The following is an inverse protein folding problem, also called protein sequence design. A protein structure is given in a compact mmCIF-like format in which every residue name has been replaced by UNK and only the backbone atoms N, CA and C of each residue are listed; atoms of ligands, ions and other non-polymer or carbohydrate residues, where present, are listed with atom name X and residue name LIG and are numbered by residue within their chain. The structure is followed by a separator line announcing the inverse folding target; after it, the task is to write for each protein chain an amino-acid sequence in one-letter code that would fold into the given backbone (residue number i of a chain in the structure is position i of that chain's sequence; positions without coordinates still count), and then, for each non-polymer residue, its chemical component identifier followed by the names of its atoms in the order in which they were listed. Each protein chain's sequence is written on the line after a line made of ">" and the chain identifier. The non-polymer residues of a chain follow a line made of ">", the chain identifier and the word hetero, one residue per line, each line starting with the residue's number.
data_IF_072726831592
#
_entry.id   IF_072726831592
#
_cell.length_a   1.000
_cell.length_b   1.000
_cell.length_c   1.000
_cell.angle_alpha   90.00
_cell.angle_beta   90.00
_cell.angle_gamma   90.00
#
_symmetry.space_group_name_H-M   'P 1'
#
loop_
_entity.id
_entity.type
_entity.pdbx_description
1 polymer ?
#
# COMPACT_ATOMS: atom_id res chain seq x y z
N UNK A 1 7.21 -16.73 13.82
CA UNK A 1 7.69 -16.29 12.34
C UNK A 1 6.39 -15.51 12.19
N UNK A 2 6.77 -14.18 11.03
CA UNK A 2 5.84 -13.61 10.82
C UNK A 2 5.90 -13.22 8.94
N UNK A 3 5.25 -12.95 8.05
CA UNK A 3 5.08 -12.64 6.87
C UNK A 3 5.06 -11.09 7.15
N UNK A 4 6.47 -10.09 6.75
CA UNK A 4 6.59 -8.82 7.13
C UNK A 4 6.30 -8.32 5.33
N UNK A 5 5.42 -7.30 5.38
CA UNK A 5 5.22 -7.22 3.93
C UNK A 5 4.17 -5.07 3.87
N UNK A 6 4.47 -4.70 2.23
CA UNK A 6 3.87 -3.24 2.86
C UNK A 6 1.78 -4.05 2.67
N UNK A 7 1.59 -2.86 3.22
CA UNK A 7 -0.07 -2.78 3.48
C UNK A 7 -0.40 -2.45 1.94
N UNK A 8 -0.09 -1.63 1.76
CA UNK A 8 -0.31 -0.85 0.45
C UNK A 8 0.84 -0.94 -0.76
N UNK A 9 1.29 -0.35 -2.21
CA UNK A 9 1.69 0.15 -2.58
C UNK A 9 2.06 1.39 -2.87
N UNK A 10 1.27 2.32 -2.65
CA UNK A 10 1.38 3.81 -2.36
C UNK A 10 0.91 4.14 -1.06
N UNK A 11 0.76 5.71 -0.30
CA UNK A 11 0.24 6.52 0.84
C UNK A 11 -1.27 6.90 0.54
N UNK A 12 -1.94 7.32 0.98
CA UNK A 12 -3.26 7.45 0.86
C UNK A 12 -3.53 8.24 -0.45
N UNK A 13 -4.62 7.59 -1.13
CA UNK A 13 -4.62 8.26 -2.56
C UNK A 13 -5.60 9.32 -2.44
N UNK A 14 -5.72 9.77 -3.44
CA UNK A 14 -6.09 11.11 -4.05
C UNK A 14 -8.23 11.04 -4.04
N UNK A 15 -8.95 11.81 -2.73
CA UNK A 15 -10.20 11.67 -2.93
C UNK A 15 -10.81 11.17 -4.38
N UNK A 16 -11.29 10.07 -4.69
CA UNK A 16 -12.35 9.98 -6.11
C UNK A 16 -11.44 8.96 -6.74
N UNK A 17 -10.40 8.94 -6.16
CA UNK A 17 -9.18 8.09 -7.25
C UNK A 17 -9.20 6.66 -7.07
N UNK A 18 -9.97 6.25 -5.40
CA UNK A 18 -9.46 5.56 -4.95
C UNK A 18 -10.10 3.98 -5.80
N UNK A 19 -10.91 3.85 -6.86
CA UNK A 19 -11.85 3.24 -7.64
C UNK A 19 -10.98 2.60 -8.94
N UNK A 20 -10.46 3.34 -9.30
CA UNK A 20 -9.26 3.24 -10.32
C UNK A 20 -7.62 2.31 -10.19
N UNK A 21 -7.79 2.73 -8.95
CA UNK A 21 -6.48 2.09 -8.56
C UNK A 21 -6.96 0.57 -7.45
N UNK A 22 -7.92 -0.06 -7.48
CA UNK A 22 -8.85 -1.38 -6.85
C UNK A 22 -7.87 -2.04 -7.22
N UNK A 23 -7.22 -2.88 -8.37
CA UNK A 23 -5.99 -3.84 -8.33
C UNK A 23 -5.05 -4.07 -7.13
N UNK A 24 -4.79 -3.14 -6.58
CA UNK A 24 -3.92 -2.54 -5.63
C UNK A 24 -4.51 -3.49 -4.10
N UNK A 25 -5.73 -3.59 -3.96
CA UNK A 25 -6.38 -4.46 -2.81
C UNK A 25 -5.67 -6.01 -2.91
N UNK A 26 -4.84 -6.48 -3.61
CA UNK A 26 -4.07 -7.80 -3.76
C UNK A 26 -3.30 -7.59 -2.85
N UNK A 27 -2.47 -6.63 -1.69
CA UNK A 27 -2.12 -6.64 -1.09
C UNK A 27 -2.50 -7.11 0.34
N UNK A 28 -3.95 -7.13 0.59
CA UNK A 28 -4.77 -7.05 2.04
C UNK A 28 -5.69 -7.99 1.56
N UNK A 29 -6.48 -8.36 0.31
CA UNK A 29 -7.02 -9.37 -0.43
C UNK A 29 -6.93 -10.97 0.12
N UNK A 30 -5.68 -10.95 -0.37
CA UNK A 30 -5.05 -12.35 -0.43
C UNK A 30 -5.03 -13.06 0.88
N UNK A 31 -4.85 -12.38 2.01
CA UNK A 31 -5.16 -12.84 3.01
C UNK A 31 -6.16 -12.82 3.81
N UNK A 32 -7.26 -12.22 3.78
CA UNK A 32 -8.72 -12.44 3.69
C UNK A 32 -9.08 -13.74 2.98
N UNK A 33 -8.76 -14.37 1.76
CA UNK A 33 -9.04 -15.45 1.02
C UNK A 33 -8.41 -16.35 1.85
N UNK A 34 -7.43 -15.93 2.58
CA UNK A 34 -6.77 -17.42 2.93
C UNK A 34 -6.84 -17.58 4.64
N UNK A 35 -7.63 -16.74 5.38
CA UNK A 35 -7.61 -16.64 6.63
C UNK A 35 -7.24 -16.79 7.08
N UNK A 36 -5.99 -15.91 7.19
CA UNK A 36 -4.79 -15.50 7.80
C UNK A 36 -4.86 -14.71 8.62
N UNK A 37 -4.37 -13.96 9.80
CA UNK A 37 -4.30 -12.98 10.82
C UNK A 37 -3.55 -11.78 10.27
N UNK A 38 -3.91 -10.93 9.69
CA UNK A 38 -3.16 -9.46 9.05
C UNK A 38 -3.24 -8.42 10.13
N UNK A 39 -1.72 -7.96 10.55
CA UNK A 39 -2.18 -6.56 11.64
C UNK A 39 -1.35 -5.73 10.66
N UNK A 40 -1.52 -4.27 11.34
CA UNK A 40 -1.25 -3.63 10.36
C UNK A 40 -0.37 -2.19 11.62
N UNK A 41 0.59 -2.08 11.15
CA UNK A 41 0.86 -0.58 12.35
C UNK A 41 2.10 0.19 11.27
N UNK A 42 1.86 1.90 11.90
CA UNK A 42 2.38 2.93 11.35
C UNK A 42 4.20 2.05 11.75
N UNK A 43 4.70 2.06 10.19
CA UNK A 43 6.72 2.17 10.27
C UNK A 43 6.99 3.79 9.79
N UNK A 44 6.30 4.63 9.12
CA UNK A 44 6.74 6.12 8.81
C UNK A 44 6.02 6.60 8.24
N UNK A 45 6.13 8.30 7.83
CA UNK A 45 5.90 8.67 6.87
C UNK A 45 6.32 8.94 5.16
N UNK A 46 5.31 9.38 4.63
CA UNK A 46 6.26 9.78 3.16
C UNK A 46 6.88 10.68 3.27
N UNK A 47 7.96 10.96 2.57
CA UNK A 47 8.63 12.04 2.42
C UNK A 47 8.93 12.43 1.29
N UNK A 48 8.22 12.31 0.21
CA UNK A 48 7.65 12.41 -0.99
C UNK A 48 9.11 12.86 -1.91
N UNK A 49 10.12 12.35 -1.57
CA UNK A 49 11.43 12.25 -2.20
C UNK A 49 11.34 11.13 -2.85
N UNK A 50 11.96 10.87 -4.49
CA UNK A 50 12.50 10.40 -5.43
C UNK A 50 10.92 9.54 -5.86
N UNK A 51 9.85 10.29 -5.84
CA UNK A 51 8.51 10.33 -6.55
C UNK A 51 8.79 10.13 -7.83
N UNK A 52 9.34 11.29 -8.60
CA UNK A 52 9.83 11.47 -9.97
C UNK A 52 10.75 10.43 -10.72
N UNK A 53 11.17 9.82 -9.47
CA UNK A 53 12.24 8.16 -10.13
C UNK A 53 11.56 7.40 -10.06
N UNK A 54 10.55 6.48 -9.70
CA UNK A 54 9.83 6.27 -9.86
C UNK A 54 9.28 5.44 -11.32
N UNK A 55 9.72 4.34 -11.86
CA UNK A 55 8.84 3.92 -13.36
C UNK A 55 7.65 3.63 -13.26
N UNK A 56 6.75 4.36 -14.42
CA UNK A 56 5.34 4.06 -13.98
C UNK A 56 4.93 2.74 -15.64
N UNK A 57 5.99 2.59 -16.17
CA UNK A 57 6.16 1.39 -16.99
C UNK A 57 4.90 1.89 -18.13
N UNK A 58 4.34 3.14 -18.08
CA UNK A 58 3.64 3.67 -18.81
C UNK A 58 2.09 3.17 -18.68
N UNK A 59 1.62 2.60 -17.41
CA UNK A 59 0.73 2.34 -16.93
C UNK A 59 0.07 3.04 -16.32
N UNK A 60 -1.63 3.56 -16.43
CA UNK A 60 -2.36 4.29 -16.20
C UNK A 60 -2.43 4.46 -14.38
N UNK A 61 -2.66 3.51 -13.84
CA UNK A 61 -3.15 3.04 -12.74
C UNK A 61 -2.19 3.88 -11.86
N UNK A 62 -0.38 3.01 -12.31
CA UNK A 62 0.95 3.37 -11.81
C UNK A 62 1.35 5.08 -11.98
N UNK A 63 0.60 5.38 -12.81
CA UNK A 63 0.82 7.23 -12.85
C UNK A 63 -0.31 7.70 -11.88
N UNK A 64 -1.21 7.08 -11.67
CA UNK A 64 -2.20 8.05 -11.11
C UNK A 64 -2.09 7.61 -9.32
N UNK A 65 -1.28 6.84 -9.10
CA UNK A 65 -0.55 5.86 -8.03
C UNK A 65 0.73 7.18 -7.58
N UNK A 66 1.60 7.31 -8.88
CA UNK A 66 2.64 8.17 -8.69
C UNK A 66 2.18 9.55 -8.24
N UNK A 67 0.95 9.78 -8.84
CA UNK A 67 0.61 11.47 -8.97
C UNK A 67 -0.06 11.50 -7.05
N UNK A 68 -0.58 10.84 -6.79
CA UNK A 68 -1.36 9.99 -5.29
C UNK A 68 -0.33 11.07 -4.22
N UNK A 69 0.65 9.66 -4.65
CA UNK A 69 1.76 9.76 -3.88
C UNK A 69 2.54 10.99 -3.87
N UNK A 70 2.98 12.32 -5.15
CA UNK A 70 3.58 13.28 -4.83
C UNK A 70 2.71 14.13 -4.20
N UNK A 71 1.75 14.03 -3.58
CA UNK A 71 0.76 15.01 -2.51
C UNK A 71 0.88 14.06 -1.49
N UNK A 72 1.39 13.26 -1.16
CA UNK A 72 0.95 12.53 0.32
C UNK A 72 2.39 12.88 1.29
N UNK A 73 2.88 13.90 0.97
CA UNK A 73 4.15 14.02 1.89
C UNK A 73 3.77 14.33 3.62
N UNK A 74 4.58 13.67 4.58
CA UNK A 74 3.83 13.93 5.52
C UNK A 74 2.87 12.73 6.07
N UNK A 75 2.50 11.88 5.14
CA UNK A 75 1.21 11.41 5.38
C UNK A 75 2.23 9.75 5.85
N UNK A 76 1.13 8.97 7.25
CA UNK A 76 1.38 7.95 6.98
C UNK A 76 1.67 6.83 6.54
N UNK A 77 2.59 5.85 6.54
CA UNK A 77 3.07 4.84 5.98
C UNK A 77 3.15 2.97 6.66
N UNK A 78 2.06 2.53 6.66
CA UNK A 78 1.65 0.97 7.05
C UNK A 78 2.89 0.10 6.57
N UNK A 79 3.38 -1.08 7.50
CA UNK A 79 3.19 -2.19 6.86
C UNK A 79 2.46 -3.25 7.48
N UNK A 80 2.49 -3.97 7.01
CA UNK A 80 1.65 -5.61 7.02
C UNK A 80 2.27 -6.62 7.93
N UNK A 81 1.66 -7.00 8.83
CA UNK A 81 2.39 -8.28 9.59
C UNK A 81 1.75 -9.22 9.66
N UNK A 82 1.23 -10.30 8.91
CA UNK A 82 0.74 -11.38 8.83
C UNK A 82 1.44 -12.78 9.64
N UNK A 83 0.56 -13.87 10.73
CA UNK A 83 0.51 -14.87 11.46
C UNK A 83 -0.05 -15.83 10.38
N UNK A 84 0.59 -16.75 11.06
CA UNK A 84 -0.48 -18.16 10.74
C UNK A 84 -1.80 -18.21 11.02
N UNK A 85 -2.79 -19.07 10.53
CA UNK A 85 -3.78 -19.40 11.05
C UNK A 85 -4.29 -19.48 12.40
N UNK A 86 -5.00 -19.34 13.36
CA UNK A 86 -5.39 -18.90 14.67
C UNK A 86 -3.76 -18.57 15.75
N UNK A 87 -3.06 -17.59 15.17
CA UNK A 87 -1.76 -17.12 15.84
C UNK A 87 -1.74 -15.62 15.73
N UNK A 88 -2.73 -14.49 16.17
CA UNK A 88 -3.17 -13.48 16.66
C UNK A 88 -1.74 -13.15 17.43
#
# INVERSE_FOLDING_TARGET
>A
DVILMPVYPYPAPLLGETEHIMGSWCYTGFWNVLDFPAGVVPFGKESATKIDSYDDEGDYFVQLAKKSASTAQGLPIGVQIVGKPFQE
#
